data_IF_199907293399
#
_entry.id   IF_199907293399
#
_cell.length_a   1.000
_cell.length_b   1.000
_cell.length_c   1.000
_cell.angle_alpha   90.00
_cell.angle_beta   90.00
_cell.angle_gamma   90.00
#
_symmetry.space_group_name_H-M   'P 1'
#
loop_
_entity.id
_entity.type
_entity.pdbx_description
1 polymer ?
#
# COMPACT_ATOMS: atom_id res chain seq x y z
N UNK A 1 11.89 -26.97 -13.01
CA UNK A 1 11.77 -25.59 -13.27
C UNK A 1 11.82 -25.35 -11.41
N UNK A 2 12.96 -24.61 -10.83
CA UNK A 2 13.77 -24.58 -10.08
C UNK A 2 14.50 -23.24 -9.96
N UNK A 3 14.15 -22.17 -9.80
CA UNK A 3 14.61 -20.66 -9.59
C UNK A 3 13.98 -19.68 -8.92
N UNK A 4 13.77 -20.15 -7.65
CA UNK A 4 13.30 -18.77 -6.32
C UNK A 4 14.49 -19.20 -5.59
N UNK A 5 15.63 -19.09 -5.78
CA UNK A 5 16.61 -18.85 -4.96
C UNK A 5 16.66 -17.31 -4.26
N UNK A 6 16.80 -18.14 -3.04
CA UNK A 6 17.16 -17.03 -1.85
C UNK A 6 17.35 -15.01 -2.09
N UNK A 7 16.05 -14.89 -2.64
CA UNK A 7 16.04 -12.90 -2.49
C UNK A 7 16.61 -12.60 -0.95
N UNK A 8 17.90 -12.51 -0.94
CA UNK A 8 18.39 -11.96 -0.10
C UNK A 8 18.00 -10.40 0.09
N UNK A 9 17.92 -9.26 1.00
CA UNK A 9 17.38 -8.14 0.90
C UNK A 9 18.04 -7.39 0.32
N UNK A 10 19.56 -7.39 -0.72
CA UNK A 10 20.73 -6.97 -1.56
C UNK A 10 20.20 -7.41 -2.52
N UNK A 11 19.09 -8.31 -2.91
CA UNK A 11 18.63 -8.67 -4.37
C UNK A 11 17.49 -8.36 -4.48
N UNK A 12 16.48 -8.04 -3.78
CA UNK A 12 15.39 -7.25 -3.89
C UNK A 12 15.84 -5.85 -4.30
N UNK A 13 16.63 -4.94 -3.22
CA UNK A 13 16.79 -3.93 -3.61
C UNK A 13 17.76 -3.42 -5.27
N UNK A 14 18.41 -4.32 -5.42
CA UNK A 14 19.03 -4.06 -6.39
C UNK A 14 17.89 -4.04 -7.83
N UNK A 15 17.18 -5.50 -8.03
CA UNK A 15 16.61 -5.41 -8.77
C UNK A 15 15.28 -4.26 -8.98
N UNK A 16 14.90 -3.74 -7.36
CA UNK A 16 13.74 -2.69 -7.72
C UNK A 16 14.83 -1.17 -8.62
N UNK A 17 16.07 -1.19 -8.21
CA UNK A 17 17.02 0.15 -8.59
C UNK A 17 17.11 -0.27 -10.23
N UNK A 18 16.89 -1.20 -10.72
CA UNK A 18 16.86 -1.65 -11.96
C UNK A 18 15.57 -1.49 -12.86
N UNK A 19 14.93 -2.20 -12.39
CA UNK A 19 13.33 -2.30 -12.68
C UNK A 19 12.23 -1.58 -12.30
N UNK A 20 12.45 -0.60 -10.88
CA UNK A 20 11.39 -0.05 -9.99
C UNK A 20 11.24 1.33 -10.85
N UNK A 21 10.37 2.30 -10.69
CA UNK A 21 10.30 3.81 -10.37
C UNK A 21 9.73 3.86 -9.11
N UNK A 22 9.94 5.15 -8.51
CA UNK A 22 9.38 5.53 -7.64
C UNK A 22 7.86 6.46 -7.86
N UNK A 23 7.33 6.09 -6.81
CA UNK A 23 5.74 7.18 -7.29
C UNK A 23 6.05 8.60 -7.35
N UNK A 24 5.23 9.17 -8.53
CA UNK A 24 5.41 10.66 -8.41
C UNK A 24 5.41 11.60 -7.31
N UNK A 25 4.65 11.33 -6.99
CA UNK A 25 4.15 11.90 -5.21
C UNK A 25 5.01 11.32 -4.01
N UNK A 26 5.54 11.72 -2.80
CA UNK A 26 6.17 11.32 -1.38
C UNK A 26 4.76 11.65 -0.64
N UNK A 27 5.08 10.46 0.19
CA UNK A 27 3.99 10.28 1.49
C UNK A 27 4.93 10.35 2.68
N UNK A 28 4.49 11.98 3.19
CA UNK A 28 5.20 12.85 4.17
C UNK A 28 5.27 12.04 5.66
N UNK A 29 4.19 10.94 5.90
CA UNK A 29 3.53 9.84 6.87
C UNK A 29 4.53 8.80 6.96
N UNK A 30 4.76 8.80 8.55
CA UNK A 30 4.99 7.43 9.01
C UNK A 30 4.13 6.46 7.81
N UNK A 31 5.35 5.25 7.83
CA UNK A 31 4.39 3.87 6.73
C UNK A 31 3.29 3.33 7.89
N UNK A 32 3.29 3.48 9.24
CA UNK A 32 2.16 3.06 10.03
C UNK A 32 1.13 4.01 9.57
N UNK A 33 0.89 5.02 9.77
CA UNK A 33 -0.32 5.52 8.74
C UNK A 33 -0.87 5.29 7.67
N UNK A 34 -0.36 4.25 6.83
CA UNK A 34 -0.50 3.65 5.74
C UNK A 34 -0.73 2.26 6.11
N UNK A 35 -0.16 1.96 6.68
CA UNK A 35 -1.15 0.10 7.89
C UNK A 35 -2.61 0.81 8.06
N UNK A 36 -2.81 1.63 8.68
CA UNK A 36 -4.18 2.03 9.45
C UNK A 36 -5.13 2.45 8.22
N UNK A 37 -4.58 3.15 6.49
CA UNK A 37 -5.16 3.47 5.71
C UNK A 37 -5.44 2.20 5.43
N UNK A 38 -4.91 1.11 5.33
CA UNK A 38 -5.30 -0.51 4.65
C UNK A 38 -6.23 -1.02 5.38
N UNK A 39 -5.94 -0.58 6.32
CA UNK A 39 -7.00 -1.34 7.73
C UNK A 39 -8.37 -0.81 7.48
N UNK A 40 -8.59 0.37 7.54
CA UNK A 40 -9.41 1.26 7.27
C UNK A 40 -10.11 1.25 6.21
N UNK A 41 -9.91 1.08 4.74
CA UNK A 41 -10.62 0.36 3.88
C UNK A 41 -10.61 -1.38 3.98
N UNK A 42 -10.12 -2.06 4.23
CA UNK A 42 -10.14 -3.62 4.48
C UNK A 42 -11.53 -3.61 5.38
N UNK A 43 -11.76 -2.53 6.08
CA UNK A 43 -12.77 -2.32 7.13
C UNK A 43 -14.20 -2.11 5.91
N UNK A 44 -14.36 -1.57 5.14
CA UNK A 44 -15.16 -1.29 4.08
C UNK A 44 -15.17 -1.85 2.68
N UNK A 45 -14.60 -3.38 3.34
CA UNK A 45 -14.81 -4.30 1.55
C UNK A 45 -14.00 -3.68 0.47
N UNK A 46 -12.65 -2.98 0.85
CA UNK A 46 -11.68 -2.43 0.02
C UNK A 46 -10.72 -3.01 0.20
N UNK A 47 -10.46 -4.44 0.04
CA UNK A 47 -9.16 -5.24 0.55
C UNK A 47 -8.09 -5.30 -0.99
N UNK A 48 -7.11 -4.07 -0.39
CA UNK A 48 -5.93 -3.99 -1.12
C UNK A 48 -4.73 -4.65 -1.30
N UNK A 49 -4.44 -5.62 -0.19
CA UNK A 49 -3.47 -6.94 0.51
C UNK A 49 -3.95 -8.21 -0.38
N UNK A 50 -5.00 -8.40 -0.78
CA UNK A 50 -5.14 -9.81 -1.74
C UNK A 50 -5.08 -9.18 -3.28
N UNK A 51 -3.97 -10.25 -3.81
CA UNK A 51 -3.98 -10.02 -5.01
C UNK A 51 -3.48 -12.02 -5.66
N UNK A 52 -3.48 -11.69 -7.06
CA UNK A 52 -3.36 -12.77 -7.82
C UNK A 52 -1.64 -13.37 -7.34
N UNK A 53 -0.92 -12.63 -6.77
CA UNK A 53 0.31 -12.59 -6.07
C UNK A 53 0.21 -13.06 -4.86
N UNK A 54 -0.61 -13.33 -4.30
CA UNK A 54 -0.47 -13.87 -2.81
C UNK A 54 0.84 -14.56 -2.08
N UNK A 55 0.65 -15.67 -2.65
CA UNK A 55 1.36 -16.62 -3.07
C UNK A 55 3.25 -16.04 -2.94
N UNK A 56 3.33 -15.23 -3.18
CA UNK A 56 4.79 -14.64 -3.91
C UNK A 56 4.55 -13.34 -2.58
N UNK A 57 3.90 -12.51 -2.52
CA UNK A 57 3.22 -11.50 -1.42
C UNK A 57 4.27 -12.22 0.32
N UNK A 58 3.33 -13.37 0.07
CA UNK A 58 3.69 -14.32 1.61
C UNK A 58 4.91 -14.74 1.38
N UNK A 59 5.96 -14.97 0.01
CA UNK A 59 7.42 -15.42 0.37
C UNK A 59 8.31 -13.98 0.40
N UNK A 60 7.91 -13.13 -0.24
CA UNK A 60 8.75 -12.02 0.66
C UNK A 60 8.44 -11.71 1.66
N UNK A 61 6.99 -11.36 2.46
CA UNK A 61 6.93 -11.21 3.57
C UNK A 61 7.59 -12.72 4.47
N UNK A 62 8.42 -13.31 4.33
CA UNK A 62 9.20 -14.17 5.25
C UNK A 62 10.55 -13.48 5.42
N UNK A 63 10.74 -12.36 4.88
CA UNK A 63 12.20 -12.06 4.90
C UNK A 63 12.44 -10.17 5.14
N UNK A 64 10.97 -10.04 4.41
CA UNK A 64 10.56 -8.14 5.19
C UNK A 64 9.43 -8.62 6.34
N UNK A 65 8.91 -7.28 6.51
CA UNK A 65 7.78 -7.03 7.52
C UNK A 65 6.44 -7.53 6.96
N UNK A 66 6.28 -6.57 6.10
CA UNK A 66 5.31 -6.30 5.42
C UNK A 66 5.37 -5.83 3.64
N UNK A 67 4.74 -6.55 3.03
CA UNK A 67 4.83 -5.93 1.68
C UNK A 67 4.15 -6.88 0.90
N UNK A 68 3.11 -5.44 0.28
CA UNK A 68 2.14 -5.05 -0.34
C UNK A 68 2.21 -5.13 -2.01
N UNK A 69 1.74 -6.33 -2.91
CA UNK A 69 1.63 -5.86 -3.91
C UNK A 69 0.24 -6.20 -4.48
N UNK A 70 0.21 -4.45 -5.34
CA UNK A 70 -1.04 -4.02 -5.47
C UNK A 70 -0.99 -4.11 -7.36
N UNK A 71 -1.83 -4.51 -7.43
CA UNK A 71 -2.25 -5.34 -9.46
C UNK A 71 -3.13 -3.97 -10.09
N UNK A 72 -2.98 -4.21 -11.29
CA UNK A 72 -4.06 -3.35 -12.15
C UNK A 72 -5.48 -3.72 -11.72
N UNK A 73 -5.73 -4.69 -11.09
CA UNK A 73 -7.12 -5.46 -11.05
C UNK A 73 -7.60 -4.42 -10.01
N UNK A 74 -6.83 -3.44 -8.87
CA UNK A 74 -7.47 -2.96 -7.82
C UNK A 74 -7.57 -1.95 -8.65
N UNK A 75 -7.75 -1.71 -9.55
CA UNK A 75 -8.39 -0.57 -10.44
C UNK A 75 -9.89 -0.40 -10.36
N UNK A 76 -10.49 -1.38 -9.66
CA UNK A 76 -11.66 -1.42 -9.56
C UNK A 76 -12.19 -0.85 -8.35
N UNK A 77 -11.28 -0.28 -7.36
CA UNK A 77 -11.22 0.31 -6.32
C UNK A 77 -11.34 1.80 -6.10
N UNK A 78 -10.71 2.19 -7.33
CA UNK A 78 -10.35 4.13 -7.57
C UNK A 78 -11.66 4.97 -7.16
N UNK A 79 -12.99 4.47 -7.26
CA UNK A 79 -13.47 5.33 -6.95
C UNK A 79 -14.17 5.14 -4.68
N UNK A 80 -13.51 4.29 -4.46
CA UNK A 80 -13.75 3.95 -2.67
C UNK A 80 -12.31 4.36 -2.54
N UNK A 81 -11.09 4.75 -3.26
CA UNK A 81 -10.10 5.22 -2.56
C UNK A 81 -9.83 7.03 -3.02
N UNK A 82 -10.96 7.48 -3.93
CA UNK A 82 -11.41 8.78 -3.44
C UNK A 82 -11.49 9.68 -1.91
N UNK A 83 -10.95 11.01 -1.94
CA UNK A 83 -10.31 11.33 -0.87
C UNK A 83 -11.99 12.46 -0.11
N UNK A 84 -12.34 12.72 -1.47
CA UNK A 84 -13.89 13.17 -1.40
C UNK A 84 -14.82 12.36 -0.87
N UNK A 85 -14.77 11.60 -0.74
CA UNK A 85 -15.44 10.17 -0.07
C UNK A 85 -15.72 9.62 0.93
N UNK A 86 -14.61 10.52 2.04
CA UNK A 86 -14.14 10.06 3.27
C UNK A 86 -13.91 10.97 3.80
N UNK A 87 -14.49 11.22 4.99
CA UNK A 87 -14.55 12.67 6.55
C UNK A 87 -12.75 12.42 7.34
N UNK A 88 -12.16 13.12 6.96
CA UNK A 88 -11.34 13.66 7.88
C UNK A 88 -11.25 13.19 9.45
N UNK A 89 -12.34 13.29 10.08
CA UNK A 89 -12.90 13.03 11.44
C UNK A 89 -13.10 11.47 11.42
N UNK A 90 -13.49 10.75 10.83
CA UNK A 90 -13.82 8.94 10.45
C UNK A 90 -12.67 8.68 10.33
N UNK A 91 -11.73 8.82 9.64
CA UNK A 91 -10.26 8.30 9.76
C UNK A 91 -9.32 8.71 10.96
N UNK A 92 -8.94 10.06 11.36
CA UNK A 92 -8.61 10.42 13.00
C UNK A 92 -9.35 9.21 14.07
N UNK A 93 -10.94 9.00 14.14
CA UNK A 93 -11.40 8.17 14.88
C UNK A 93 -10.33 6.61 14.93
N UNK A 94 -10.62 6.31 13.47
CA UNK A 94 -9.90 4.88 12.84
C UNK A 94 -8.81 4.60 13.34
N UNK A 95 -7.51 5.89 13.09
CA UNK A 95 -6.45 5.98 13.70
C UNK A 95 -6.30 5.89 15.30
N UNK A 96 -7.06 6.50 16.01
CA UNK A 96 -7.01 6.47 17.00
C UNK A 96 -7.28 5.32 17.54
N UNK A 97 -8.54 4.19 17.35
CA UNK A 97 -8.85 3.30 17.44
C UNK A 97 -7.74 2.19 17.55
N UNK A 98 -6.60 2.14 16.12
CA UNK A 98 -5.60 1.39 16.11
C UNK A 98 -4.81 2.01 17.12
N UNK A 99 -4.72 2.95 18.52
CA UNK A 99 -2.89 3.34 18.88
C UNK A 99 -2.41 4.30 18.56
N UNK A 100 -3.16 5.21 17.44
CA UNK A 100 -2.07 6.12 17.12
C UNK A 100 -2.64 7.48 16.37
N UNK A 101 -2.76 8.24 18.00
CA UNK A 101 -3.69 9.07 17.85
C UNK A 101 -2.36 10.54 17.97
N UNK A 102 -2.73 11.60 16.99
CA UNK A 102 -2.33 13.06 16.81
C UNK A 102 -2.98 13.25 15.74
N UNK A 103 -2.77 14.81 16.18
CA UNK A 103 -3.53 15.95 15.49
C UNK A 103 -4.05 15.80 14.11
N UNK A 104 -2.90 15.64 13.04
CA UNK A 104 -3.25 15.16 11.88
C UNK A 104 -3.27 13.98 11.51
N UNK A 105 -3.79 12.83 12.34
CA UNK A 105 -4.25 11.34 11.84
C UNK A 105 -5.23 11.40 10.65
N UNK A 106 -6.45 12.61 10.95
CA UNK A 106 -7.17 12.43 9.59
C UNK A 106 -6.72 13.25 8.38
N UNK A 107 -5.64 13.59 8.59
CA UNK A 107 -5.22 14.53 7.14
C UNK A 107 -4.03 13.35 6.60
N UNK A 108 -3.05 12.67 7.36
CA UNK A 108 -2.48 11.42 6.77
C UNK A 108 -3.57 10.76 6.01
N UNK A 109 -4.19 10.15 7.05
CA UNK A 109 -5.17 9.20 6.24
C UNK A 109 -5.71 9.81 4.57
N UNK A 110 -5.98 10.78 4.84
CA UNK A 110 -6.85 11.14 3.18
C UNK A 110 -5.37 11.37 2.36
N UNK A 111 -4.46 11.75 2.91
CA UNK A 111 -3.26 11.83 1.95
C UNK A 111 -2.76 9.90 1.55
N UNK A 112 -3.16 9.07 2.31
CA UNK A 112 -2.69 8.03 1.87
C UNK A 112 -3.44 7.21 1.36
N UNK A 113 -4.84 8.09 0.52
CA UNK A 113 -6.06 7.03 0.38
C UNK A 113 -5.59 7.79 -1.25
N UNK A 114 -5.27 9.58 -1.33
CA UNK A 114 -4.65 10.29 -2.57
C UNK A 114 -3.33 9.56 -3.48
N UNK A 115 -2.78 9.23 -2.09
CA UNK A 115 -1.42 8.44 -3.04
C UNK A 115 -1.98 7.05 -3.67
N UNK A 116 -2.21 6.19 -2.78
CA UNK A 116 -2.76 4.85 -3.25
C UNK A 116 -3.80 5.03 -4.42
N UNK A 117 -5.03 5.84 -4.67
CA UNK A 117 -5.78 5.94 -5.77
C UNK A 117 -4.98 6.64 -6.90
N UNK A 118 -3.96 7.71 -6.48
CA UNK A 118 -3.13 8.06 -7.51
C UNK A 118 -2.38 6.89 -8.59
N UNK A 119 -1.08 6.53 -7.25
CA UNK A 119 -0.40 4.99 -7.78
C UNK A 119 -1.17 4.14 -8.90
N UNK A 120 -2.21 3.93 -8.44
CA UNK A 120 -2.89 2.88 -8.44
C UNK A 120 -3.21 2.89 -9.85
N UNK A 121 -4.33 4.49 -10.16
CA UNK A 121 -4.82 4.95 -11.55
C UNK A 121 -3.69 4.69 -12.69
N UNK A 122 -2.69 5.51 -12.75
CA UNK A 122 -1.06 5.25 -13.14
C UNK A 122 -0.60 3.54 -13.69
N UNK A 123 -0.92 2.65 -13.20
CA UNK A 123 -0.60 1.08 -13.26
C UNK A 123 -0.93 0.66 -14.44
N UNK A 124 0.03 0.66 -14.96
CA UNK A 124 -0.01 -0.77 -16.81
C UNK A 124 -0.68 -2.14 -16.35
N UNK A 125 -0.80 -2.47 -17.08
CA UNK A 125 -1.08 -4.36 -17.00
C UNK A 125 0.21 -4.45 -17.22
N UNK A 126 1.20 -4.29 -16.95
CA UNK A 126 2.39 -4.59 -17.17
C UNK A 126 3.02 -4.70 -15.90
N UNK A 127 2.55 -4.00 -14.62
CA UNK A 127 3.13 -3.16 -13.63
C UNK A 127 2.64 -3.46 -12.15
N UNK A 128 3.08 -3.51 -11.06
CA UNK A 128 2.57 -3.74 -9.95
C UNK A 128 2.96 -2.77 -9.26
N UNK A 129 2.40 -2.13 -8.15
CA UNK A 129 2.74 -1.11 -7.18
C UNK A 129 3.25 -2.03 -5.90
N UNK A 130 4.50 -1.83 -5.27
CA UNK A 130 4.75 -2.48 -4.23
C UNK A 130 5.33 -1.80 -3.14
N UNK A 131 3.96 -1.63 -2.21
CA UNK A 131 4.22 -0.87 -1.26
C UNK A 131 4.73 -1.82 -0.01
N UNK A 132 6.30 -1.21 0.73
CA UNK A 132 6.74 -1.46 1.52
C UNK A 132 6.31 -0.99 3.06
N UNK A 133 6.28 -1.45 3.86
CA UNK A 133 5.68 -0.61 5.54
C UNK A 133 6.95 -1.58 6.35
N UNK A 134 7.56 -0.87 7.26
CA UNK A 134 8.92 -1.45 7.78
C UNK A 134 10.28 -0.48 7.40
#
# INVERSE_FOLDING_TARGET
MAHLARTSSSSLGSYLAEHGREPREEYDWSGYCMLHVLSYLEERDVDLEQSEFDAESAAINKVHDLTVLITPAHKRFLDQLDPAGHREAELAAHFEEMGLDFEESGTAGLDGLRLLRDSISELRDDQVLLLRIG
#
